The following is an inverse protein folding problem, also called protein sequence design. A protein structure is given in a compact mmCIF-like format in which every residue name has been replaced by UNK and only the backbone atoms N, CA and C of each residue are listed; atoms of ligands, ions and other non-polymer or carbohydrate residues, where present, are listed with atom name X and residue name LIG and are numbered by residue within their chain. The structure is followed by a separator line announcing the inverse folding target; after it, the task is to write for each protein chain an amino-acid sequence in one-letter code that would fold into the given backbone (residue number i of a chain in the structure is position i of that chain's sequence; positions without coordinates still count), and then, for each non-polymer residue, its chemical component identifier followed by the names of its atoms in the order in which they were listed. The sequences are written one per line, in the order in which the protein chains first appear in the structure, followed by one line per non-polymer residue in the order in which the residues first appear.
data_IF_367803188469
#
_entry.id   IF_367803188469
#
_cell.length_a   1.000
_cell.length_b   1.000
_cell.length_c   1.000
_cell.angle_alpha   90.00
_cell.angle_beta   90.00
_cell.angle_gamma   90.00
#
_symmetry.space_group_name_H-M   'P 1'
#
loop_
_entity.id
_entity.type
_entity.pdbx_description
1 polymer ?
#
# COMPACT_ATOMS: atom_id res chain seq x y z
N UNK A 1 -2.92 -20.53 -15.83
CA UNK A 1 -3.21 -19.14 -16.93
C UNK A 1 -3.29 -17.82 -16.54
N UNK A 2 -4.37 -17.72 -15.74
CA UNK A 2 -4.28 -16.44 -14.87
C UNK A 2 -3.69 -15.71 -14.59
N UNK A 3 -2.83 -16.14 -13.88
CA UNK A 3 -1.01 -15.70 -12.95
C UNK A 3 -0.52 -14.84 -13.79
N UNK A 4 -0.04 -15.82 -15.09
CA UNK A 4 0.69 -15.58 -16.20
C UNK A 4 0.01 -14.45 -16.64
N UNK A 5 -0.92 -14.17 -17.18
CA UNK A 5 -1.73 -13.18 -17.69
C UNK A 5 -1.40 -11.91 -17.14
N UNK A 6 -1.45 -12.01 -16.04
CA UNK A 6 -1.53 -11.01 -14.99
C UNK A 6 -0.32 -10.49 -15.02
N UNK A 7 1.08 -11.63 -14.81
CA UNK A 7 2.24 -11.09 -14.70
C UNK A 7 2.43 -10.42 -16.72
N UNK A 8 2.22 -10.63 -17.73
CA UNK A 8 2.29 -9.80 -18.64
C UNK A 8 1.60 -8.85 -18.69
N UNK A 9 0.45 -8.58 -18.43
CA UNK A 9 -0.37 -7.54 -18.49
C UNK A 9 0.43 -6.11 -17.51
N UNK A 10 0.99 -6.68 -15.90
CA UNK A 10 1.67 -6.00 -15.24
C UNK A 10 3.64 -5.32 -15.91
N UNK A 11 3.76 -6.02 -16.68
CA UNK A 11 5.30 -5.99 -17.38
C UNK A 11 4.43 -4.86 -18.58
N UNK A 12 3.65 -5.03 -19.08
CA UNK A 12 2.97 -4.26 -20.75
C UNK A 12 3.11 -2.69 -19.92
N UNK A 13 2.04 -2.52 -19.39
CA UNK A 13 2.16 -1.36 -18.44
C UNK A 13 3.46 -0.63 -17.19
N UNK A 14 4.15 -1.30 -16.95
CA UNK A 14 5.37 -1.01 -16.49
C UNK A 14 5.47 -1.33 -14.94
N UNK A 15 3.74 -1.84 -14.57
CA UNK A 15 4.27 -1.90 -12.99
C UNK A 15 5.20 -3.06 -12.45
N UNK A 16 5.37 -3.45 -11.37
CA UNK A 16 6.62 -4.16 -11.00
C UNK A 16 6.90 -5.59 -10.22
N UNK A 17 5.02 -5.34 -9.33
CA UNK A 17 5.25 -6.53 -8.93
C UNK A 17 3.58 -7.26 -9.08
N UNK A 18 3.23 -8.38 -8.75
CA UNK A 18 2.14 -9.03 -8.59
C UNK A 18 2.00 -9.68 -7.36
N UNK A 19 0.75 -9.55 -6.50
CA UNK A 19 0.36 -10.28 -5.35
C UNK A 19 -0.43 -11.54 -6.00
N UNK A 20 -0.49 -12.56 -5.54
CA UNK A 20 -1.35 -13.16 -5.97
C UNK A 20 -2.05 -13.81 -4.11
N UNK A 21 -3.69 -12.80 -4.24
CA UNK A 21 -4.46 -12.34 -2.97
C UNK A 21 -4.87 -13.59 -2.73
N UNK A 22 -5.73 -13.32 -1.45
CA UNK A 22 -6.74 -13.88 -1.05
C UNK A 22 -8.06 -14.60 -2.11
N UNK A 23 -8.36 -15.87 -2.79
CA UNK A 23 -9.10 -16.23 -3.50
C UNK A 23 -8.64 -16.69 -4.70
N UNK A 24 -7.25 -16.48 -4.98
CA UNK A 24 -6.43 -16.96 -6.21
C UNK A 24 -5.84 -18.23 -6.05
N UNK A 25 -6.34 -19.19 -4.93
CA UNK A 25 -6.08 -20.16 -5.00
C UNK A 25 -4.52 -20.41 -4.41
N UNK A 26 -3.71 -19.64 -4.19
CA UNK A 26 -2.11 -19.71 -3.66
C UNK A 26 -2.30 -19.97 -2.10
N UNK A 27 -1.29 -20.91 -2.44
CA UNK A 27 -1.05 -21.43 -0.48
C UNK A 27 0.62 -21.79 -0.10
N UNK A 28 0.61 -20.39 0.21
CA UNK A 28 2.33 -20.54 0.34
C UNK A 28 2.71 -21.26 1.33
N UNK A 29 1.53 -21.99 2.11
CA UNK A 29 2.22 -23.09 3.51
C UNK A 29 2.12 -24.85 2.61
N UNK A 30 1.59 -24.81 1.42
CA UNK A 30 1.62 -25.92 0.94
C UNK A 30 3.20 -26.37 0.58
N UNK A 31 3.62 -27.49 1.28
CA UNK A 31 5.14 -27.98 1.29
C UNK A 31 5.33 -29.10 0.02
N UNK A 32 4.02 -29.49 -0.46
CA UNK A 32 4.73 -30.44 -1.58
C UNK A 32 5.10 -30.49 -2.98
N UNK A 33 6.42 -31.12 -2.87
CA UNK A 33 7.36 -30.89 -4.02
C UNK A 33 6.91 -30.33 -5.29
N UNK A 34 5.43 -30.64 -5.98
CA UNK A 34 4.79 -31.04 -6.96
C UNK A 34 4.48 -29.42 -7.18
N UNK A 35 3.96 -28.25 -5.70
CA UNK A 35 3.36 -27.25 -6.03
C UNK A 35 4.64 -26.42 -5.58
N UNK A 36 5.43 -26.45 -5.16
CA UNK A 36 6.85 -25.80 -4.74
C UNK A 36 7.49 -25.46 -6.27
N UNK A 37 7.69 -26.34 -7.00
CA UNK A 37 8.61 -26.43 -8.29
C UNK A 37 7.30 -25.67 -9.47
N UNK A 38 5.75 -25.66 -9.23
CA UNK A 38 5.15 -24.75 -9.95
C UNK A 38 5.38 -23.65 -9.63
N UNK A 39 5.63 -23.01 -8.23
CA UNK A 39 5.70 -22.02 -8.11
C UNK A 39 7.10 -21.31 -8.31
N UNK A 40 8.25 -22.33 -8.03
CA UNK A 40 8.99 -21.88 -8.74
C UNK A 40 9.58 -21.19 -10.16
N UNK A 41 8.61 -22.23 -10.81
CA UNK A 41 8.33 -21.89 -12.55
C UNK A 41 7.93 -20.89 -13.08
N UNK A 42 7.47 -20.49 -11.71
CA UNK A 42 5.62 -19.47 -11.67
C UNK A 42 6.76 -18.15 -11.83
N UNK A 43 7.74 -17.96 -10.67
CA UNK A 43 8.83 -16.95 -10.12
C UNK A 43 9.51 -16.79 -11.58
N UNK A 44 10.26 -17.86 -11.98
CA UNK A 44 11.55 -18.34 -13.26
C UNK A 44 10.35 -16.85 -14.24
N UNK A 45 9.24 -17.65 -14.38
CA UNK A 45 8.81 -16.39 -15.68
C UNK A 45 8.22 -15.15 -15.07
N UNK A 46 8.08 -14.80 -14.18
CA UNK A 46 7.93 -13.53 -13.47
C UNK A 46 9.36 -12.60 -13.85
N UNK A 47 10.40 -13.38 -13.24
CA UNK A 47 11.92 -12.88 -13.21
C UNK A 47 12.04 -12.27 -14.48
N UNK A 48 11.81 -13.20 -15.62
CA UNK A 48 12.50 -12.92 -17.03
C UNK A 48 11.84 -11.83 -17.50
N UNK A 49 10.60 -11.42 -16.94
CA UNK A 49 9.83 -9.93 -17.15
C UNK A 49 9.98 -9.05 -16.46
N UNK A 50 11.00 -9.19 -15.57
CA UNK A 50 11.48 -8.27 -14.08
C UNK A 50 10.10 -7.96 -13.17
N UNK A 51 9.07 -8.84 -13.15
CA UNK A 51 8.39 -8.66 -12.19
C UNK A 51 8.59 -9.65 -10.78
N UNK A 52 8.53 -9.10 -9.68
CA UNK A 52 8.09 -9.75 -8.14
C UNK A 52 7.20 -10.04 -8.17
N UNK A 53 7.21 -11.38 -7.68
CA UNK A 53 6.00 -11.91 -7.42
C UNK A 53 5.66 -12.83 -5.77
N UNK A 54 4.97 -13.03 -5.51
CA UNK A 54 4.49 -13.94 -4.17
C UNK A 54 2.98 -13.77 -3.84
N UNK A 55 2.92 -14.01 -2.30
CA UNK A 55 1.15 -13.87 -2.35
C UNK A 55 1.04 -13.77 -0.49
N UNK A 56 -0.28 -14.44 -0.18
CA UNK A 56 -0.70 -13.80 0.66
C UNK A 56 -1.29 -15.24 1.84
N UNK A 57 -0.83 -14.79 2.86
CA UNK A 57 -0.59 -15.60 4.05
C UNK A 57 -1.91 -14.84 4.81
N UNK A 58 -2.87 -15.76 5.39
CA UNK A 58 -3.58 -15.15 6.63
C UNK A 58 -2.64 -15.82 8.08
N UNK A 59 -2.48 -14.87 8.92
CA UNK A 59 -2.03 -15.37 9.94
C UNK A 59 -2.58 -15.56 11.27
N UNK A 60 -3.58 -14.66 11.68
CA UNK A 60 -5.08 -14.23 12.93
C UNK A 60 -6.23 -15.56 11.79
N UNK A 61 -6.84 -15.86 12.82
CA UNK A 61 -8.48 -16.91 12.65
C UNK A 61 -8.54 -17.58 11.54
N UNK A 62 -7.45 -18.71 11.66
CA UNK A 62 -7.59 -19.65 10.82
C UNK A 62 -7.69 -21.09 11.04
N UNK A 63 -8.13 -20.87 12.14
CA UNK A 63 -9.17 -22.76 12.53
C UNK A 63 -7.78 -23.54 13.22
N UNK A 64 -7.16 -22.90 14.29
CA UNK A 64 -5.70 -23.65 14.57
C UNK A 64 -6.83 -24.90 15.56
N UNK A 65 -5.78 -25.48 16.22
CA UNK A 65 -6.24 -26.91 16.89
C UNK A 65 -6.67 -26.44 18.12
N UNK A 66 -7.31 -26.44 19.12
CA UNK A 66 -7.58 -26.37 20.76
C UNK A 66 -6.03 -26.13 21.26
N UNK A 67 -5.57 -27.54 20.93
CA UNK A 67 -3.53 -27.52 21.83
C UNK A 67 -2.84 -25.46 21.58
N UNK A 68 -3.29 -25.56 20.59
CA UNK A 68 -2.20 -24.32 19.89
C UNK A 68 -3.18 -23.08 19.05
N UNK A 69 -4.58 -22.90 20.35
CA UNK A 69 -5.15 -21.61 20.01
C UNK A 69 -4.80 -21.11 20.90
N UNK A 70 -4.97 -19.40 21.21
CA UNK A 70 -4.51 -18.47 22.09
C UNK A 70 -5.56 -19.12 23.33
N UNK A 71 -5.54 -18.56 24.66
CA UNK A 71 -6.51 -18.94 25.92
C UNK A 71 -6.74 -17.99 26.26
N UNK A 72 -7.58 -17.29 26.75
CA UNK A 72 -8.53 -16.81 27.02
C UNK A 72 -8.62 -16.09 28.63
N UNK A 73 -8.18 -15.38 29.15
CA UNK A 73 -7.94 -15.25 30.36
C UNK A 73 -8.97 -15.23 31.21
N UNK A 74 -10.22 -15.26 30.21
CA UNK A 74 -11.71 -14.93 31.25
C UNK A 74 -12.08 -15.84 31.67
N UNK A 75 -12.16 -16.80 30.22
CA UNK A 75 -12.93 -18.00 30.13
C UNK A 75 -11.92 -19.35 30.24
N UNK A 76 -10.58 -19.44 30.14
CA UNK A 76 -9.85 -20.35 30.40
C UNK A 76 -10.04 -21.59 28.87
N UNK A 77 -10.68 -20.82 28.06
CA UNK A 77 -11.00 -21.73 27.15
C UNK A 77 -10.14 -21.30 25.74
N UNK A 78 -10.17 -21.83 24.42
CA UNK A 78 -9.46 -20.79 23.16
C UNK A 78 -9.93 -20.35 22.70
N UNK A 79 -9.10 -18.80 22.71
CA UNK A 79 -10.35 -17.39 21.91
C UNK A 79 -10.79 -17.74 20.69
N UNK A 80 -11.52 -17.22 20.60
CA UNK A 80 -12.69 -16.69 19.24
C UNK A 80 -12.13 -15.59 18.80
N UNK A 81 -11.87 -15.23 17.56
CA UNK A 81 -11.31 -13.84 17.40
C UNK A 81 -12.33 -12.80 17.39
N UNK A 82 -13.55 -13.26 17.32
CA UNK A 82 -14.50 -12.42 18.02
C UNK A 82 -15.61 -13.02 18.92
N UNK A 83 -16.38 -12.21 19.45
CA UNK A 83 -17.22 -12.82 20.65
C UNK A 83 -18.26 -13.96 20.58
N UNK A 84 -18.56 -14.36 19.41
CA UNK A 84 -19.46 -15.15 18.57
C UNK A 84 -18.80 -15.73 17.44
N UNK A 85 -18.27 -16.40 17.14
CA UNK A 85 -18.01 -17.54 16.10
C UNK A 85 -17.52 -16.52 15.06
N UNK A 86 -15.94 -16.94 15.20
CA UNK A 86 -15.15 -16.54 14.06
C UNK A 86 -15.92 -17.51 12.84
N UNK A 87 -16.14 -16.80 11.62
CA UNK A 87 -15.63 -17.45 10.11
C UNK A 87 -14.41 -18.20 9.75
N UNK A 88 -13.50 -18.25 10.72
CA UNK A 88 -12.14 -18.65 10.39
C UNK A 88 -11.49 -19.14 11.18
N UNK A 89 -12.44 -19.56 12.27
CA UNK A 89 -12.38 -20.52 13.55
C UNK A 89 -11.35 -20.20 14.46
N UNK A 90 -10.59 -21.01 15.09
CA UNK A 90 -9.58 -20.68 16.59
C UNK A 90 -8.63 -19.66 16.07
N UNK A 91 -8.69 -18.70 16.83
CA UNK A 91 -7.17 -17.84 16.93
C UNK A 91 -6.15 -18.84 17.06
N UNK A 92 -4.76 -18.86 15.99
CA UNK A 92 -3.56 -19.94 17.08
C UNK A 92 -3.08 -18.87 17.96
N UNK A 93 -2.14 -19.32 18.58
CA UNK A 93 -1.46 -18.82 19.59
C UNK A 93 0.35 -18.58 18.82
N UNK A 94 0.36 -17.44 18.36
CA UNK A 94 1.51 -17.71 17.39
C UNK A 94 2.92 -17.81 18.18
N UNK A 95 2.51 -17.97 19.75
CA UNK A 95 3.84 -18.49 20.07
C UNK A 95 4.02 -19.83 20.78
N UNK A 96 2.95 -20.59 19.84
CA UNK A 96 2.59 -21.97 20.16
C UNK A 96 4.19 -22.76 18.95
N UNK A 97 3.59 -24.29 19.43
CA UNK A 97 4.14 -24.79 18.17
C UNK A 97 3.84 -24.79 17.07
N UNK A 98 2.32 -24.38 16.65
CA UNK A 98 1.36 -24.03 15.18
C UNK A 98 2.61 -22.81 14.84
N UNK A 99 2.84 -21.68 15.35
CA UNK A 99 3.65 -20.74 14.69
C UNK A 99 5.16 -20.87 14.25
N UNK A 100 5.57 -21.57 15.19
CA UNK A 100 7.08 -22.31 14.80
C UNK A 100 7.12 -23.10 13.33
N UNK A 101 6.00 -24.09 13.27
CA UNK A 101 5.22 -24.46 12.00
C UNK A 101 5.38 -23.59 11.10
N UNK A 102 4.47 -22.86 11.49
CA UNK A 102 4.32 -21.83 9.93
C UNK A 102 5.20 -20.95 9.95
N UNK A 103 6.43 -20.15 10.44
CA UNK A 103 7.12 -19.91 9.67
C UNK A 103 8.16 -20.42 9.47
N UNK A 104 8.14 -21.92 9.53
CA UNK A 104 9.12 -22.21 8.97
C UNK A 104 8.72 -23.19 7.87
N UNK A 105 7.50 -23.70 7.48
CA UNK A 105 7.12 -23.80 5.99
C UNK A 105 7.16 -22.64 5.21
N UNK A 106 6.64 -21.15 5.62
CA UNK A 106 6.80 -20.10 4.63
C UNK A 106 8.69 -20.07 4.55
N UNK A 107 9.46 -19.86 5.41
CA UNK A 107 11.18 -19.40 5.05
C UNK A 107 11.48 -20.99 4.00
N UNK A 108 10.79 -21.81 4.25
CA UNK A 108 11.09 -23.19 2.99
C UNK A 108 10.48 -22.87 1.84
N UNK A 109 9.18 -22.11 1.77
CA UNK A 109 8.58 -21.82 0.72
C UNK A 109 9.29 -20.41 0.09
N UNK A 110 10.08 -19.56 0.41
CA UNK A 110 10.83 -18.79 -0.19
C UNK A 110 12.10 -19.00 -0.93
N UNK A 111 12.58 -19.72 0.40
CA UNK A 111 13.92 -20.59 -0.49
C UNK A 111 14.27 -21.33 -1.58
N UNK A 112 12.77 -22.19 -1.21
CA UNK A 112 12.84 -23.23 -2.49
C UNK A 112 12.29 -22.64 -3.50
N UNK A 113 11.29 -21.78 -4.06
CA UNK A 113 10.45 -20.99 -4.91
C UNK A 113 11.20 -20.04 -5.43
N UNK A 114 11.94 -19.23 -4.82
CA UNK A 114 12.77 -18.23 -5.07
C UNK A 114 11.76 -16.62 -5.17
N UNK A 115 10.46 -17.02 -4.70
CA UNK A 115 9.39 -15.55 -4.62
C UNK A 115 10.19 -14.62 -3.48
N UNK A 116 9.38 -13.52 -3.64
CA UNK A 116 10.25 -11.98 -3.06
C UNK A 116 9.24 -11.15 -2.21
N UNK A 117 7.83 -11.87 -2.73
CA UNK A 117 6.73 -11.18 -2.21
C UNK A 117 6.09 -11.46 -1.20
N UNK A 118 5.68 -11.13 -0.04
CA UNK A 118 4.70 -11.23 0.94
C UNK A 118 3.70 -10.66 1.24
N UNK A 119 2.64 -11.10 0.97
CA UNK A 119 1.33 -10.28 2.28
C UNK A 119 0.67 -10.76 3.05
N UNK A 120 0.96 -10.89 4.29
CA UNK A 120 0.70 -11.02 5.13
C UNK A 120 -0.56 -10.42 5.72
N UNK A 121 -1.86 -10.66 5.89
CA UNK A 121 -2.72 -10.57 6.58
C UNK A 121 -3.29 -11.06 8.15
N UNK A 122 -3.71 -10.39 9.01
CA UNK A 122 -4.23 -10.72 10.70
C UNK A 122 -2.69 -10.37 11.19
N UNK A 123 -1.65 -10.01 11.04
CA UNK A 123 -0.46 -10.04 11.78
C UNK A 123 -0.50 -9.06 12.65
N UNK A 124 -1.55 -8.67 13.11
CA UNK A 124 -1.82 -8.34 14.65
C UNK A 124 -1.26 -8.51 15.96
N UNK A 125 -0.84 -8.07 17.22
CA UNK A 125 0.67 -8.79 17.53
C UNK A 125 0.12 -9.74 18.60
N UNK A 126 -1.19 -10.74 17.80
CA UNK A 126 -1.52 -11.83 18.49
C UNK A 126 -2.65 -11.26 19.61
N UNK A 127 -3.14 -12.64 19.46
CA UNK A 127 -4.12 -12.71 20.76
C UNK A 127 -3.60 -12.80 21.77
N UNK A 128 -3.82 -12.23 23.44
CA UNK A 128 -3.20 -12.51 24.64
C UNK A 128 -3.55 -13.92 25.15
N UNK A 129 -2.53 -14.73 25.45
CA UNK A 129 -2.63 -15.99 25.49
C UNK A 129 -2.47 -16.58 27.09
N UNK A 130 -3.25 -17.08 27.67
CA UNK A 130 -3.40 -17.43 29.19
C UNK A 130 -2.78 -18.65 29.43
N UNK A 131 -2.30 -19.94 28.30
CA UNK A 131 -1.41 -20.69 28.22
C UNK A 131 -0.71 -20.92 29.16
N UNK A 132 -0.27 -21.74 29.99
CA UNK A 132 1.21 -22.07 30.48
C UNK A 132 1.63 -23.22 29.96
N UNK A 133 0.99 -24.14 29.19
CA UNK A 133 1.91 -24.68 28.62
C UNK A 133 2.64 -24.58 26.81
N UNK A 134 2.05 -23.68 26.21
CA UNK A 134 2.87 -22.92 24.87
C UNK A 134 4.50 -22.96 25.53
N UNK A 135 5.16 -23.32 24.33
CA UNK A 135 6.33 -23.41 24.01
C UNK A 135 6.72 -21.96 24.64
N UNK A 136 6.39 -21.14 23.85
CA UNK A 136 7.18 -19.69 23.47
C UNK A 136 6.74 -18.58 24.30
N UNK A 137 5.63 -18.84 25.68
CA UNK A 137 5.38 -17.87 26.50
C UNK A 137 5.32 -18.54 27.59
N UNK A 138 5.21 -17.65 28.49
CA UNK A 138 5.33 -18.07 30.46
C UNK A 138 3.94 -17.85 30.66
N UNK A 139 2.70 -17.55 29.88
CA UNK A 139 1.31 -16.74 30.24
C UNK A 139 0.84 -15.45 29.83
N UNK A 140 -0.77 -15.28 30.13
CA UNK A 140 -1.11 -13.95 29.69
C UNK A 140 0.01 -12.67 29.43
N UNK A 141 0.46 -12.49 30.95
CA UNK A 141 1.72 -11.29 31.00
C UNK A 141 2.55 -11.22 29.81
N UNK A 142 3.06 -11.94 29.06
CA UNK A 142 3.97 -12.14 28.26
C UNK A 142 3.99 -12.56 26.86
N UNK A 143 3.01 -13.14 26.50
CA UNK A 143 1.68 -13.94 25.47
C UNK A 143 2.23 -13.10 24.55
N UNK A 144 1.36 -11.53 24.11
CA UNK A 144 1.62 -10.94 23.31
C UNK A 144 2.56 -10.31 22.65
N UNK A 145 3.82 -9.89 23.88
CA UNK A 145 5.02 -9.24 23.20
C UNK A 145 5.62 -10.47 22.85
N UNK A 146 5.88 -12.06 23.06
CA UNK A 146 6.17 -13.04 22.48
C UNK A 146 5.75 -13.26 21.43
N UNK A 147 4.60 -13.42 20.75
CA UNK A 147 4.24 -13.68 19.95
C UNK A 147 4.76 -12.15 18.60
N UNK A 148 4.44 -11.49 18.73
CA UNK A 148 5.26 -9.82 18.82
C UNK A 148 6.14 -10.12 17.47
N UNK A 149 7.35 -10.25 18.71
CA UNK A 149 8.73 -10.62 18.65
C UNK A 149 8.78 -11.80 17.90
N UNK A 150 7.98 -13.04 17.99
CA UNK A 150 8.21 -13.70 16.51
C UNK A 150 7.90 -13.49 15.07
N UNK A 151 6.83 -12.48 14.98
CA UNK A 151 6.30 -11.96 13.85
C UNK A 151 7.62 -11.05 13.27
N UNK A 152 8.03 -10.18 13.73
CA UNK A 152 8.73 -9.47 14.30
C UNK A 152 10.01 -9.77 13.32
N UNK A 153 10.37 -10.95 14.18
CA UNK A 153 11.91 -11.50 13.73
C UNK A 153 11.62 -12.17 12.29
N UNK A 154 10.28 -12.55 11.91
CA UNK A 154 10.47 -13.56 10.94
C UNK A 154 10.28 -12.50 9.46
N UNK A 155 9.61 -10.72 9.69
CA UNK A 155 9.70 -9.88 9.29
C UNK A 155 11.46 -9.01 8.80
N UNK A 156 11.76 -9.45 9.61
CA UNK A 156 13.55 -9.27 10.07
C UNK A 156 13.97 -10.14 8.81
N UNK A 157 14.01 -11.23 9.31
CA UNK A 157 14.40 -12.38 7.85
C UNK A 157 14.02 -11.97 6.97
N UNK A 158 12.23 -11.49 5.98
CA UNK A 158 12.26 -11.23 4.97
C UNK A 158 13.03 -10.25 4.14
N UNK A 159 13.28 -9.38 5.38
CA UNK A 159 14.06 -8.09 4.67
C UNK A 159 15.30 -8.45 4.25
N UNK A 160 15.88 -9.29 5.10
CA UNK A 160 17.13 -9.39 5.57
C UNK A 160 17.69 -10.61 4.09
N UNK A 161 16.46 -11.03 3.45
CA UNK A 161 16.44 -12.02 2.08
C UNK A 161 15.72 -11.71 0.97
N UNK A 162 15.93 -10.20 0.77
CA UNK A 162 14.90 -9.33 0.30
C UNK A 162 13.60 -9.45 -0.51
N UNK A 163 13.16 -10.25 0.72
CA UNK A 163 11.42 -10.04 0.08
C UNK A 163 10.56 -9.22 0.60
N UNK A 164 9.76 -8.44 -0.27
CA UNK A 164 9.29 -7.18 0.22
C UNK A 164 7.73 -7.43 1.27
N UNK A 165 7.68 -7.12 2.01
CA UNK A 165 6.69 -7.15 2.87
C UNK A 165 5.13 -6.38 2.55
N UNK A 166 3.80 -6.76 2.20
CA UNK A 166 2.99 -6.36 2.44
C UNK A 166 1.86 -6.71 3.87
N UNK A 167 2.31 -6.04 4.81
CA UNK A 167 1.52 -6.06 6.00
C UNK A 167 0.59 -5.02 6.38
N UNK A 168 0.03 -5.08 7.33
CA UNK A 168 -0.52 -4.15 7.89
C UNK A 168 -0.03 -3.51 8.91
N UNK A 169 -0.05 -1.83 8.22
CA UNK A 169 1.44 -0.98 8.99
C UNK A 169 1.40 -0.62 10.40
N UNK A 170 0.08 -0.41 10.87
CA UNK A 170 0.10 0.53 12.65
C UNK A 170 0.76 -0.50 13.37
N UNK A 171 0.94 -1.91 13.02
CA UNK A 171 1.74 -2.34 14.30
C UNK A 171 3.10 -3.09 14.28
N UNK A 172 3.66 -2.68 13.00
CA UNK A 172 5.56 -3.66 12.55
C UNK A 172 6.08 -2.06 12.15
N UNK A 173 5.65 -1.11 11.62
CA UNK A 173 5.60 -0.25 10.83
C UNK A 173 5.70 1.17 11.52
N UNK A 174 5.34 1.46 12.59
CA UNK A 174 5.15 2.73 13.74
C UNK A 174 7.02 3.34 13.73
N UNK A 175 6.94 4.03 13.15
CA UNK A 175 8.61 4.80 13.55
C UNK A 175 9.20 4.60 12.24
N UNK A 176 8.84 3.65 11.61
CA UNK A 176 9.47 3.41 10.21
C UNK A 176 9.59 4.54 9.23
N UNK A 177 10.89 4.37 8.78
CA UNK A 177 10.79 5.62 7.69
C UNK A 177 9.99 5.39 6.41
N UNK A 178 9.74 6.14 5.16
CA UNK A 178 9.41 5.68 3.97
C UNK A 178 9.29 4.74 3.16
N UNK A 179 10.28 3.50 3.57
CA UNK A 179 9.56 2.43 2.84
C UNK A 179 8.35 1.71 2.84
N UNK A 180 7.69 1.46 1.92
CA UNK A 180 6.15 1.52 2.14
C UNK A 180 6.62 -0.17 2.20
N UNK A 181 6.06 -0.45 3.74
CA UNK A 181 5.59 -2.04 3.94
C UNK A 181 4.29 -2.62 4.19
N UNK A 182 3.56 -1.83 4.34
CA UNK A 182 2.32 -2.03 5.08
C UNK A 182 1.06 -1.75 3.78
N UNK A 183 -0.60 -1.83 4.02
CA UNK A 183 -1.49 -1.68 3.30
C UNK A 183 -1.89 -0.96 4.25
N UNK A 184 -2.81 0.00 3.39
CA UNK A 184 -4.07 0.50 4.20
C UNK A 184 -5.31 0.00 3.43
N UNK A 185 -6.31 -0.43 4.15
CA UNK A 185 -7.82 -0.84 3.78
C UNK A 185 -8.39 0.07 3.55
N UNK A 186 -9.19 0.91 2.57
CA UNK A 186 -10.01 2.34 2.76
C UNK A 186 -11.38 2.01 1.88
N UNK A 187 -12.72 2.08 2.65
CA UNK A 187 -14.03 2.47 1.48
C UNK A 187 -13.56 1.65 0.42
N UNK A 188 -13.87 0.22 0.51
CA UNK A 188 -14.29 -0.87 -0.78
C UNK A 188 -15.66 -0.28 -0.80
N UNK A 189 -16.77 -0.28 -0.27
CA UNK A 189 -17.92 -0.24 -0.32
C UNK A 189 -18.38 0.85 -0.59
N UNK A 190 -18.03 2.32 -0.86
CA UNK A 190 -18.76 3.24 -1.39
C UNK A 190 -18.84 3.78 -2.96
N UNK A 191 -19.88 4.08 -3.31
CA UNK A 191 -19.89 4.63 -4.46
C UNK A 191 -18.66 5.48 -4.97
N UNK A 192 -18.20 5.82 -6.32
CA UNK A 192 -17.32 5.99 -6.88
C UNK A 192 -16.44 7.35 -6.80
N UNK A 193 -18.00 8.00 -6.50
CA UNK A 193 -18.09 9.78 -6.43
C UNK A 193 -17.43 9.65 -4.95
N UNK A 194 -17.69 8.90 -4.04
CA UNK A 194 -17.47 9.38 -2.55
C UNK A 194 -16.01 8.87 -2.60
N UNK A 195 -15.40 7.68 -3.24
CA UNK A 195 -14.23 7.32 -3.16
C UNK A 195 -12.85 8.00 -3.69
N UNK A 196 -13.19 8.98 -4.23
CA UNK A 196 -12.69 9.84 -5.03
C UNK A 196 -11.94 11.25 -4.24
N UNK A 197 -12.82 11.22 -3.14
CA UNK A 197 -12.17 12.42 -2.35
C UNK A 197 -11.77 11.85 -0.90
N UNK A 198 -12.35 11.14 -0.53
CA UNK A 198 -11.98 10.19 0.56
C UNK A 198 -10.90 9.40 0.68
N UNK A 199 -10.37 9.04 -0.82
CA UNK A 199 -9.08 8.12 -0.88
C UNK A 199 -7.44 9.26 -0.92
N UNK A 200 -8.41 10.59 -0.90
CA UNK A 200 -7.40 11.90 -0.58
C UNK A 200 -6.89 12.04 0.76
N UNK A 201 -8.05 12.41 1.30
CA UNK A 201 -8.64 12.69 2.83
C UNK A 201 -7.80 11.49 3.24
N UNK A 202 -7.95 9.96 2.87
CA UNK A 202 -7.27 9.16 3.55
C UNK A 202 -5.64 8.99 3.68
N UNK A 203 -4.97 9.63 2.26
CA UNK A 203 -3.41 9.95 2.13
C UNK A 203 -2.98 10.92 2.74
N UNK A 204 -4.03 12.17 3.34
CA UNK A 204 -3.66 12.87 3.84
C UNK A 204 -3.45 13.07 5.37
N UNK A 205 -4.43 12.31 5.83
CA UNK A 205 -4.49 11.79 7.18
C UNK A 205 -3.43 10.52 7.85
N UNK A 206 -3.12 9.93 6.72
CA UNK A 206 -2.40 8.97 7.02
C UNK A 206 -1.11 9.36 7.04
N UNK A 207 -0.48 10.19 5.98
CA UNK A 207 0.98 10.91 5.84
C UNK A 207 0.90 11.59 7.21
N UNK A 208 -0.13 12.37 7.57
CA UNK A 208 0.11 13.04 9.00
C UNK A 208 0.43 12.54 10.25
N UNK A 209 -0.55 11.17 10.43
CA UNK A 209 -0.32 10.75 11.66
C UNK A 209 0.67 9.75 12.46
N UNK A 210 1.42 9.09 10.72
CA UNK A 210 2.31 8.22 10.57
C UNK A 210 3.96 8.57 10.42
N UNK A 211 3.85 8.02 9.06
CA UNK A 211 5.31 8.28 8.24
C UNK A 211 4.86 9.76 7.06
N UNK A 212 6.02 10.15 6.58
CA UNK A 212 5.85 10.86 5.38
C UNK A 212 5.22 10.11 4.20
N UNK A 213 5.07 8.68 4.19
CA UNK A 213 5.00 8.05 3.32
C UNK A 213 3.75 7.45 3.62
N UNK A 214 2.97 6.73 2.53
CA UNK A 214 1.80 5.68 3.28
C UNK A 214 2.35 4.15 2.32
N UNK A 215 1.92 3.30 2.83
CA UNK A 215 2.38 1.92 2.23
C UNK A 215 1.55 2.04 1.10
N UNK A 216 1.00 0.45 0.87
CA UNK A 216 -0.13 0.33 -0.45
C UNK A 216 -1.59 0.86 0.32
N UNK A 217 -2.13 1.21 -0.58
CA UNK A 217 -3.42 1.18 -0.90
C UNK A 217 -3.87 0.17 -1.64
N UNK A 218 -5.01 -0.28 -1.21
CA UNK A 218 -6.10 -1.18 -2.00
C UNK A 218 -6.72 -0.65 -2.42
N UNK A 219 -6.92 -0.92 -3.98
CA UNK A 219 -7.50 -0.34 -5.01
C UNK A 219 -8.39 -1.34 -5.80
N UNK A 220 -9.68 -1.40 -4.97
CA UNK A 220 -10.88 -2.76 -5.53
C UNK A 220 -11.25 -2.97 -6.90
N UNK A 221 -10.23 -3.16 -8.15
CA UNK A 221 -11.38 -3.10 -9.64
C UNK A 221 -12.48 -3.75 -9.70
N UNK A 222 -12.69 -4.68 -9.17
CA UNK A 222 -13.75 -5.51 -9.24
C UNK A 222 -14.55 -5.75 -8.04
N UNK A 223 -15.78 -5.94 -7.63
CA UNK A 223 -16.74 -6.23 -6.14
C UNK A 223 -15.75 -7.35 -5.31
N UNK A 224 -15.56 -6.49 -4.53
CA UNK A 224 -14.74 -7.76 -3.44
C UNK A 224 -15.14 -7.87 -2.26
N UNK A 225 -15.73 -6.50 -1.46
CA UNK A 225 -16.35 -6.26 -0.05
C UNK A 225 -16.96 -5.80 -0.06
N UNK A 226 -18.55 -6.00 -1.13
CA UNK A 226 -19.48 -5.23 -1.17
C UNK A 226 -19.82 -3.69 -1.53
N UNK A 227 -20.84 -3.20 -1.93
CA UNK A 227 -21.04 -1.52 -2.27
C UNK A 227 -21.51 -1.90 -3.81
N UNK A 228 -21.60 -3.29 -4.25
CA UNK A 228 -21.85 -3.43 -5.68
C UNK A 228 -21.51 -2.65 -6.74
N UNK A 229 -22.18 -2.88 -7.67
CA UNK A 229 -22.21 -2.10 -9.07
C UNK A 229 -21.29 -0.74 -8.88
N UNK A 230 -21.97 -0.01 -8.28
CA UNK A 230 -22.06 1.53 -7.69
C UNK A 230 -20.07 1.46 -7.70
N UNK A 231 -19.81 0.86 -6.62
CA UNK A 231 -18.24 0.71 -5.94
C UNK A 231 -17.31 0.12 -6.72
N UNK A 232 -17.90 -0.49 -7.84
CA UNK A 232 -16.91 -0.99 -8.66
C UNK A 232 -16.42 -0.56 -9.73
N UNK A 233 -14.60 -0.60 -10.12
CA UNK A 233 -14.56 -0.11 -11.68
C UNK A 233 -14.78 -0.57 -12.89
N UNK A 234 -14.80 -2.18 -12.56
CA UNK A 234 -14.90 -2.83 -13.79
C UNK A 234 -16.81 -2.97 -14.16
N UNK A 235 -16.64 -2.51 -15.76
CA UNK A 235 -15.59 -3.14 -16.51
C UNK A 235 -14.70 -1.33 -16.92
N UNK A 236 -13.70 -1.78 -16.76
CA UNK A 236 -12.65 -0.46 -16.64
C UNK A 236 -12.99 0.68 -17.39
N UNK A 237 -13.01 0.56 -19.00
CA UNK A 237 -13.44 1.32 -20.00
C UNK A 237 -14.51 1.98 -19.84
N UNK A 238 -15.69 1.58 -18.96
CA UNK A 238 -16.59 1.95 -19.01
C UNK A 238 -16.81 3.29 -17.53
N UNK A 239 -15.90 2.98 -17.18
CA UNK A 239 -15.54 3.44 -15.74
C UNK A 239 -14.09 4.59 -15.91
N UNK A 240 -13.64 5.15 -17.02
CA UNK A 240 -12.46 5.63 -17.16
C UNK A 240 -11.84 6.87 -16.84
N UNK A 241 -13.07 7.61 -16.38
CA UNK A 241 -12.52 8.92 -16.07
C UNK A 241 -12.45 8.56 -14.35
N UNK A 242 -13.23 7.71 -13.79
CA UNK A 242 -12.81 7.29 -12.02
C UNK A 242 -12.04 6.65 -12.27
N UNK A 243 -11.38 5.36 -12.98
CA UNK A 243 -9.99 4.62 -12.74
C UNK A 243 -8.83 5.72 -13.05
N UNK A 244 -8.98 6.95 -14.20
CA UNK A 244 -8.05 7.46 -13.96
C UNK A 244 -7.97 8.50 -12.94
N UNK A 245 -8.69 9.06 -12.53
CA UNK A 245 -9.34 9.74 -10.99
C UNK A 245 -8.01 9.02 -9.74
N UNK A 246 -8.58 7.51 -9.84
CA UNK A 246 -7.73 6.58 -8.66
C UNK A 246 -6.26 6.92 -8.55
N UNK A 247 -5.73 6.33 -10.35
CA UNK A 247 -4.82 6.84 -10.27
C UNK A 247 -3.91 7.76 -10.10
N UNK A 248 -4.39 8.72 -10.70
CA UNK A 248 -4.21 9.82 -10.60
C UNK A 248 -3.94 10.17 -8.81
N UNK A 249 -4.74 9.98 -7.97
CA UNK A 249 -5.03 10.37 -6.60
C UNK A 249 -3.59 9.55 -6.09
N UNK A 250 -3.32 8.56 -6.42
CA UNK A 250 -2.43 7.93 -5.94
C UNK A 250 -0.98 7.83 -6.76
N UNK A 251 -0.91 7.76 -7.14
CA UNK A 251 0.25 8.20 -8.09
C UNK A 251 0.74 9.77 -8.14
N UNK A 252 -0.02 10.64 -8.24
CA UNK A 252 0.31 12.13 -8.18
C UNK A 252 0.66 12.22 -6.89
N UNK A 253 0.07 11.46 -5.68
CA UNK A 253 0.28 11.75 -4.12
C UNK A 253 1.63 11.09 -3.78
N UNK A 254 2.34 10.05 -4.49
CA UNK A 254 3.47 9.07 -4.69
C UNK A 254 3.02 8.17 -3.37
N UNK A 255 2.20 7.74 -3.69
CA UNK A 255 1.27 6.16 -3.14
C UNK A 255 1.72 5.09 -3.63
N UNK A 256 1.50 4.43 -3.56
CA UNK A 256 1.76 2.74 -3.88
C UNK A 256 0.72 2.39 -4.27
N UNK A 257 -0.07 1.98 -5.01
CA UNK A 257 -1.12 1.28 -5.34
C UNK A 257 -1.47 -0.06 -5.69
N UNK A 258 -1.76 -0.83 -5.29
CA UNK A 258 -2.56 -2.27 -5.14
C UNK A 258 -3.61 -2.50 -5.72
N UNK A 259 -3.77 -2.51 -6.99
CA UNK A 259 -4.73 -2.21 -8.00
C UNK A 259 -5.15 -3.87 -8.07
N UNK A 260 -6.62 -4.34 -7.06
CA UNK A 260 -6.82 -5.91 -6.79
C UNK A 260 -8.08 -6.34 -8.09
N UNK A 261 -7.82 -7.09 -8.84
CA UNK A 261 -8.78 -7.51 -9.97
C UNK A 261 -8.22 -8.47 -10.67
N UNK A 262 -8.87 -8.99 -11.55
CA UNK A 262 -8.47 -9.59 -12.60
C UNK A 262 -7.49 -9.62 -14.06
N UNK A 263 -7.32 -7.98 -14.03
CA UNK A 263 -6.57 -7.77 -14.96
C UNK A 263 -6.71 -5.84 -14.54
N UNK A 264 -5.46 -4.93 -15.28
CA UNK A 264 -5.11 -3.81 -14.84
C UNK A 264 -5.77 -2.94 -15.74
N UNK A 265 -6.14 -3.56 -17.36
CA UNK A 265 -6.93 -3.05 -18.59
C UNK A 265 -7.36 -4.02 -18.89
N UNK A 266 -8.64 -3.30 -19.82
CA UNK A 266 -9.64 -4.06 -20.80
C UNK A 266 -9.79 -3.67 -22.25
N UNK A 267 -9.20 -2.61 -22.26
CA UNK A 267 -9.09 -2.10 -24.28
C UNK A 267 -7.30 -1.42 -24.46
N UNK A 268 -7.38 -1.07 -25.17
CA UNK A 268 -6.22 -0.47 -25.52
C UNK A 268 -6.27 1.18 -24.48
N UNK A 269 -7.18 1.67 -24.90
CA UNK A 269 -7.28 2.98 -23.88
C UNK A 269 -6.96 2.87 -22.62
N UNK A 270 -8.05 1.89 -21.92
CA UNK A 270 -7.14 1.48 -20.83
C UNK A 270 -5.84 1.61 -20.35
N UNK A 271 -5.33 0.61 -21.42
CA UNK A 271 -3.82 0.14 -21.04
C UNK A 271 -3.23 1.56 -21.41
N UNK A 272 -3.39 2.04 -22.44
CA UNK A 272 -2.59 3.53 -22.54
C UNK A 272 -2.58 4.77 -20.88
N UNK A 273 -3.46 4.75 -20.66
CA UNK A 273 -4.18 5.28 -19.63
C UNK A 273 -3.14 5.07 -18.12
N UNK A 274 -3.28 3.30 -17.94
CA UNK A 274 -2.36 2.85 -17.05
C UNK A 274 -0.93 3.02 -17.09
N UNK A 275 -0.85 2.73 -18.41
CA UNK A 275 0.98 2.74 -18.70
C UNK A 275 1.20 4.21 -18.57
N UNK A 276 0.40 5.73 -18.93
CA UNK A 276 1.02 7.01 -18.66
C UNK A 276 1.10 7.28 -17.65
N UNK A 277 0.19 6.86 -16.28
CA UNK A 277 -0.17 6.97 -14.88
C UNK A 277 1.55 6.06 -14.27
N UNK A 278 2.10 5.10 -14.57
CA UNK A 278 2.84 4.36 -14.20
C UNK A 278 4.86 4.80 -14.63
N UNK A 279 4.21 5.19 -15.85
CA UNK A 279 5.44 5.88 -16.72
C UNK A 279 5.34 7.28 -15.47
N UNK A 280 4.38 8.14 -15.34
CA UNK A 280 4.43 9.36 -14.62
C UNK A 280 5.32 8.91 -13.58
N UNK A 281 4.83 7.97 -12.19
CA UNK A 281 5.32 7.92 -11.16
C UNK A 281 6.62 8.04 -11.05
N UNK A 282 7.33 6.74 -12.41
CA UNK A 282 9.18 5.98 -12.09
C UNK A 282 9.65 7.51 -12.63
N UNK A 283 9.10 8.31 -13.49
CA UNK A 283 10.03 9.92 -13.40
C UNK A 283 9.61 10.59 -12.77
N UNK A 284 8.88 10.65 -12.02
CA UNK A 284 8.92 11.57 -10.36
C UNK A 284 9.18 10.65 -9.10
N UNK A 285 9.45 8.85 -9.37
CA UNK A 285 9.51 8.31 -7.95
C UNK A 285 10.19 9.04 -7.16
N UNK A 286 12.25 9.50 -7.69
CA UNK A 286 12.82 9.87 -6.63
C UNK A 286 12.63 11.38 -5.65
N UNK A 287 11.32 12.14 -6.16
CA UNK A 287 10.65 12.85 -5.58
C UNK A 287 9.82 12.34 -4.79
N UNK A 288 8.80 11.68 -5.51
CA UNK A 288 7.78 11.39 -5.14
C UNK A 288 7.74 10.43 -3.71
N UNK A 289 9.11 10.15 -3.55
CA UNK A 289 9.16 8.89 -2.06
C UNK A 289 9.91 9.87 -1.40
N UNK A 290 9.51 11.44 -1.29
CA UNK A 290 10.19 11.78 -0.41
C UNK A 290 9.48 12.66 0.40
N UNK A 291 10.08 13.28 1.52
CA UNK A 291 9.36 13.76 2.78
C UNK A 291 7.86 15.18 2.51
N UNK A 292 7.38 14.60 3.35
CA UNK A 292 5.44 15.05 2.89
C UNK A 292 5.67 16.27 3.97
N UNK A 293 4.94 17.35 2.74
CA UNK A 293 4.57 18.56 3.18
C UNK A 293 3.04 18.62 2.98
N UNK A 294 2.07 18.96 3.93
CA UNK A 294 0.87 19.06 3.91
C UNK A 294 0.43 20.33 3.26
N UNK A 295 0.11 21.07 2.03
CA UNK A 295 -0.75 22.04 2.00
C UNK A 295 -1.79 22.61 1.79
N UNK A 296 -2.67 21.88 1.80
CA UNK A 296 -4.38 22.39 2.39
C UNK A 296 -5.23 20.78 2.15
N UNK A 297 -5.44 20.52 3.58
CA UNK A 297 -6.32 19.26 3.40
C UNK A 297 -7.52 18.93 2.62
N UNK A 298 -7.93 17.90 2.02
CA UNK A 298 -8.82 18.05 1.31
C UNK A 298 -10.37 17.46 1.71
N UNK A 299 -11.00 18.54 1.56
CA UNK A 299 -12.77 18.82 1.81
C UNK A 299 -13.66 18.57 0.91
N UNK A 300 -13.21 18.10 -0.37
CA UNK A 300 -14.47 18.44 -1.48
C UNK A 300 -14.89 19.81 -1.66
N UNK A 301 -14.93 20.77 -1.18
CA UNK A 301 -15.17 22.04 -1.62
C UNK A 301 -13.97 22.84 -2.14
N UNK A 302 -13.06 22.53 -2.45
CA UNK A 302 -12.07 23.35 -2.83
C UNK A 302 -10.98 23.06 -2.96
N UNK A 303 -9.77 23.03 -3.92
CA UNK A 303 -8.35 22.74 -4.23
C UNK A 303 -8.07 21.98 -2.56
N UNK A 304 -7.17 21.05 -3.22
CA UNK A 304 -6.37 20.50 -1.79
C UNK A 304 -4.96 20.05 -2.41
N UNK A 305 -3.56 19.56 -1.70
CA UNK A 305 -2.75 19.65 -2.30
C UNK A 305 -1.42 18.93 -1.31
N UNK A 306 -0.66 18.40 -1.40
CA UNK A 306 0.92 18.00 -0.55
C UNK A 306 1.71 18.33 -1.88
N UNK A 307 3.08 18.20 -0.82
CA UNK A 307 4.65 18.79 -1.26
C UNK A 307 5.18 17.86 -0.51
N UNK A 308 6.15 17.17 -1.67
CA UNK A 308 7.34 16.13 -1.50
C UNK A 308 8.37 17.20 -1.47
N UNK A 309 9.28 16.96 -0.65
CA UNK A 309 10.59 18.06 -0.55
C UNK A 309 11.95 16.89 -0.10
N UNK A 310 12.72 17.24 -1.19
CA UNK A 310 14.30 16.79 -1.17
C UNK A 310 15.36 17.75 -1.19
N UNK A 311 15.80 18.59 0.15
CA UNK A 311 17.11 19.51 0.00
C UNK A 311 18.26 18.27 -1.19
N UNK A 312 18.40 17.08 -0.75
CA UNK A 312 19.42 16.40 -1.40
C UNK A 312 19.38 16.65 -2.69
N UNK A 313 17.91 16.33 -3.21
CA UNK A 313 17.21 16.46 -4.98
C UNK A 313 18.12 17.32 -5.77
N UNK A 314 18.39 17.34 -7.13
CA UNK A 314 18.37 18.77 -8.22
C UNK A 314 16.32 19.02 -8.31
N UNK A 315 15.51 18.08 -7.76
CA UNK A 315 14.27 18.82 -7.36
C UNK A 315 13.86 18.95 -6.34
N UNK A 316 13.64 19.82 -5.87
CA UNK A 316 14.05 20.26 -4.21
C UNK A 316 12.44 19.94 -3.97
N UNK A 317 11.50 19.98 -4.56
CA UNK A 317 10.36 19.53 -4.23
C UNK A 317 9.35 19.45 -5.42
N UNK A 318 8.18 18.78 -5.19
CA UNK A 318 7.01 18.67 -6.25
C UNK A 318 6.10 18.59 -5.55
N UNK A 319 5.03 19.38 -6.10
CA UNK A 319 3.76 19.96 -5.39
C UNK A 319 2.70 18.98 -6.60
N UNK A 320 1.62 18.51 -5.77
CA UNK A 320 0.10 18.00 -6.64
C UNK A 320 -0.61 18.51 -6.01
N UNK A 321 -1.47 19.37 -6.67
CA UNK A 321 -2.70 19.92 -6.60
C UNK A 321 -3.81 19.56 -7.03
N UNK A 322 -4.96 19.37 -6.65
CA UNK A 322 -6.31 18.40 -6.78
C UNK A 322 -7.12 19.48 -6.84
N UNK A 323 -8.01 19.23 -7.57
CA UNK A 323 -9.75 20.11 -7.89
C UNK A 323 -10.82 19.21 -7.17
N UNK A 324 -11.48 19.11 -6.75
CA UNK A 324 -13.06 18.46 -6.67
C UNK A 324 -14.16 18.91 -7.30
N UNK A 325 -14.27 20.32 -7.73
CA UNK A 325 -15.25 20.64 -8.63
C UNK A 325 -15.41 20.82 -9.94
N UNK A 326 -16.99 21.10 -10.48
CA UNK A 326 -17.09 20.78 -11.57
C UNK A 326 -16.10 22.39 -12.30
N UNK A 327 -15.80 23.27 -12.36
CA UNK A 327 -15.45 24.13 -12.50
C UNK A 327 -13.58 23.93 -12.24
N UNK A 328 -12.47 25.14 -13.06
CA UNK A 328 -11.62 25.18 -12.76
C UNK A 328 -11.39 25.93 -11.96
N UNK A 329 -10.16 25.74 -11.23
CA UNK A 329 -9.78 26.90 -9.98
C UNK A 329 -8.69 27.33 -10.49
N UNK A 330 -8.03 29.11 -10.08
CA UNK A 330 -7.45 29.50 -10.34
C UNK A 330 -7.11 30.43 -9.18
N UNK A 331 -5.80 30.08 -8.15
CA UNK A 331 -6.11 30.74 -6.57
C UNK A 331 -4.34 31.49 -6.73
N UNK A 332 -4.25 32.12 -6.24
CA UNK A 332 -2.70 32.46 -5.49
C UNK A 332 -2.35 31.76 -4.29
N UNK A 333 -1.50 30.97 -3.99
CA UNK A 333 -1.15 30.41 -3.16
C UNK A 333 -0.39 30.27 -2.29
N UNK A 334 0.47 30.09 -1.31
CA UNK A 334 1.73 30.78 -0.32
C UNK A 334 2.10 28.93 -0.33
N UNK A 335 2.80 28.87 -0.57
CA UNK A 335 4.31 27.59 -0.72
C UNK A 335 4.97 27.78 0.34
N UNK A 336 5.09 27.03 1.33
CA UNK A 336 6.53 27.16 2.41
C UNK A 336 7.59 26.24 1.44
N UNK A 337 8.64 26.79 2.11
CA UNK A 337 9.90 26.06 0.56
C UNK A 337 11.08 26.14 1.79
N UNK A 338 11.24 26.55 3.11
CA UNK A 338 12.19 25.93 4.19
C UNK A 338 12.91 24.34 4.32
N UNK A 339 12.06 23.71 3.71
CA UNK A 339 12.35 22.30 3.91
C UNK A 339 13.10 21.56 2.55
N UNK A 340 13.39 22.57 1.76
CA UNK A 340 14.11 22.20 0.00
C UNK A 340 15.31 22.77 0.70
N UNK A 341 15.96 23.46 1.44
CA UNK A 341 17.18 24.00 1.71
C UNK A 341 17.22 25.41 0.60
N UNK A 342 16.19 26.19 -0.35
CA UNK A 342 16.52 27.22 -0.71
C UNK A 342 15.97 28.30 0.18
N UNK A 343 17.45 29.36 -0.07
CA UNK A 343 17.33 30.30 0.47
C UNK A 343 16.76 31.88 0.20
N UNK A 344 17.32 32.34 -1.05
CA UNK A 344 16.92 33.35 -1.77
C UNK A 344 15.57 33.34 -2.76
N UNK A 345 16.19 32.04 -3.83
CA UNK A 345 15.40 31.83 -5.00
C UNK A 345 14.99 30.41 -5.06
N UNK A 346 13.44 30.31 -6.00
CA UNK A 346 13.31 28.89 -6.92
C UNK A 346 12.93 29.21 -8.08
N UNK A 347 13.27 28.46 -8.44
CA UNK A 347 12.86 27.92 -9.93
C UNK A 347 11.43 26.65 -9.98
N UNK A 348 10.45 27.80 -10.28
CA UNK A 348 9.13 27.02 -10.54
C UNK A 348 8.62 26.18 -11.84
N UNK A 349 8.60 25.19 -12.27
CA UNK A 349 8.31 24.74 -13.23
C UNK A 349 6.50 24.44 -13.28
N UNK A 350 5.63 24.56 -13.83
CA UNK A 350 4.36 24.00 -14.04
C UNK A 350 4.77 22.53 -15.10
N UNK A 351 4.51 21.91 -14.44
CA UNK A 351 4.80 20.59 -15.35
C UNK A 351 6.18 20.61 -15.79
N UNK A 352 6.26 20.12 -17.03
CA UNK A 352 7.34 20.18 -17.88
C UNK A 352 8.08 21.15 -19.02
N UNK A 353 6.90 22.29 -18.07
CA UNK A 353 7.44 23.62 -18.79
C UNK A 353 8.77 24.45 -18.01
N UNK A 354 8.96 25.93 -18.91
CA UNK A 354 10.06 26.40 -18.86
C UNK A 354 9.73 26.80 -17.27
N UNK A 355 10.62 27.34 -16.50
CA UNK A 355 10.97 27.26 -14.97
C UNK A 355 10.52 28.86 -15.24
N UNK A 356 9.84 29.41 -14.08
CA UNK A 356 10.04 30.56 -13.77
C UNK A 356 10.41 30.97 -12.38
N UNK A 357 11.20 32.34 -12.07
CA UNK A 357 12.14 32.28 -10.89
C UNK A 357 11.21 33.17 -10.20
N UNK A 358 11.29 32.71 -8.88
CA UNK A 358 10.55 33.27 -7.66
C UNK A 358 11.59 33.73 -6.26
N UNK A 359 11.19 34.93 -6.18
CA UNK A 359 11.78 34.94 -4.97
C UNK A 359 11.66 35.23 -3.76
N UNK A 360 12.33 34.33 -2.48
CA UNK A 360 11.74 33.56 -1.24
C UNK A 360 11.37 34.65 -0.38
N UNK A 361 10.20 34.88 -0.01
CA UNK A 361 10.22 35.79 1.36
C UNK A 361 10.65 35.06 2.38
N UNK A 362 10.34 36.24 3.69
CA UNK A 362 11.90 36.03 4.72
C UNK A 362 11.33 35.17 5.85
N UNK A 363 10.13 34.15 5.48
CA UNK A 363 9.84 33.20 5.93
C UNK A 363 10.12 31.82 4.71
N UNK A 364 10.83 32.02 3.89
CA UNK A 364 11.28 30.70 3.15
C UNK A 364 10.27 30.64 2.32
N UNK A 365 8.92 31.03 1.95
CA UNK A 365 7.63 31.07 1.08
C UNK A 365 7.92 31.79 0.03
N UNK A 366 7.30 31.25 -1.14
CA UNK A 366 6.50 32.19 -2.48
C UNK A 366 5.41 31.94 -2.56
N UNK A 367 4.74 33.35 -3.06
CA UNK A 367 3.03 33.31 -3.58
C UNK A 367 3.58 32.91 -5.23
N UNK A 368 2.31 31.58 -4.96
CA UNK A 368 2.42 30.31 -6.85
C UNK A 368 0.94 30.64 -6.88
N UNK A 369 1.02 31.18 -8.26
CA UNK A 369 -0.41 31.17 -8.92
C UNK A 369 -0.76 29.44 -9.40
N UNK A 370 -1.70 29.15 -9.15
CA UNK A 370 -2.42 28.01 -9.38
C UNK A 370 -3.61 27.95 -10.44
N UNK A 371 -3.25 26.64 -11.19
CA UNK A 371 -4.42 26.89 -12.10
C UNK A 371 -5.03 25.40 -12.26
N UNK A 372 -5.86 24.92 -11.56
CA UNK A 372 -6.43 23.48 -11.89
C UNK A 372 -7.72 23.25 -12.35
N UNK A 373 -7.54 22.22 -13.76
CA UNK A 373 -8.93 22.00 -14.47
C UNK A 373 -9.92 21.46 -13.70
N UNK A 374 -11.03 21.73 -13.74
CA UNK A 374 -12.19 20.99 -13.21
C UNK A 374 -12.37 19.72 -12.98
N UNK A 375 -12.57 19.15 -12.15
CA UNK A 375 -12.20 17.16 -11.58
C UNK A 375 -10.75 17.20 -12.02
N UNK A 376 -10.02 18.05 -11.89
CA UNK A 376 -8.42 18.12 -12.36
C UNK A 376 -7.62 17.82 -11.36
N UNK A 377 -6.26 17.79 -11.67
CA UNK A 377 -4.68 17.73 -11.33
C UNK A 377 -3.87 18.93 -12.02
N UNK A 378 -2.93 19.34 -11.23
CA UNK A 378 -2.26 20.08 -11.76
C UNK A 378 -0.37 19.75 -10.97
N UNK A 379 0.41 19.74 -10.89
CA UNK A 379 1.73 19.77 -10.64
C UNK A 379 2.80 20.68 -10.81
N UNK A 380 3.40 21.15 -9.64
CA UNK A 380 4.83 21.52 -10.52
C UNK A 380 6.11 21.52 -9.60
N UNK A 381 7.38 21.46 -10.35
CA UNK A 381 8.61 21.08 -9.70
C UNK A 381 9.20 22.07 -8.92
N UNK A 382 10.11 22.43 -8.19
CA UNK A 382 10.52 23.53 -7.35
C UNK A 382 11.85 22.96 -7.68
N UNK A 383 12.92 24.11 -8.31
CA UNK A 383 14.42 23.83 -8.55
C UNK A 383 15.27 24.73 -7.71
#
# INVERSE_FOLDING_TARGET
QAVKQAIDQCAAVGFEMVIMTFGSGFQIENDSVSYLQRMKALNSYAADKGIAIGGYSLLASRGAKPKDAAISHHTGYPAKTREEGSRFGLSPCIASDWGSDYFKRLKNFFHTTGMNVFENDGSYPGDPCSSTVHSGHKGYLDSQWKQWNRISSFYQWCRAKGIYLNVPDWYFLMGSNKTPMGYVETNWSLPRSYQEIIERQNIYDGTWQKTPSMGFMFVPLTQYHGGGAAATIEPLNEHLDHYETRLRNLFGAGVQACYRGPRLYDTEQTRKLVTQWVAFYKQYRQILDSDIIHLRRPDGQDWDGIMHVNPQSKRKAFISVYNPLDIAIEKEIEVPLYYTGLTDKAIVKEQDKNGKEYSLARDYSISLKIRIPAKGYNWYIIE
#
